data_IF_975123785911
#
_entry.id   IF_975123785911
#
_cell.length_a   1.000
_cell.length_b   1.000
_cell.length_c   1.000
_cell.angle_alpha   90.00
_cell.angle_beta   90.00
_cell.angle_gamma   90.00
#
_symmetry.space_group_name_H-M   'P 1'
#
loop_
_entity.id
_entity.type
_entity.pdbx_description
1 polymer ?
#
# COMPACT_ATOMS: atom_id res chain seq x y z
N UNK A 1 -3.78 11.90 16.05
CA UNK A 1 -3.56 11.25 17.17
C UNK A 1 -2.23 10.69 18.15
N UNK A 2 -1.96 10.70 18.75
CA UNK A 2 -0.13 9.96 19.39
C UNK A 2 -0.93 8.38 19.63
N UNK A 3 0.32 7.61 19.13
CA UNK A 3 0.21 6.36 19.51
C UNK A 3 0.76 6.36 21.06
N UNK A 4 0.57 5.23 21.71
CA UNK A 4 0.74 4.69 23.27
C UNK A 4 2.27 4.30 22.67
N UNK A 5 3.16 4.64 23.43
CA UNK A 5 4.40 4.17 23.22
C UNK A 5 5.10 3.33 24.45
N UNK A 6 6.25 2.43 24.05
CA UNK A 6 6.70 2.22 25.89
C UNK A 6 7.77 1.65 25.36
N UNK A 7 9.04 1.15 25.82
CA UNK A 7 10.21 0.99 26.19
C UNK A 7 10.27 -0.86 26.30
N UNK A 8 10.74 -1.93 25.38
CA UNK A 8 10.58 -3.07 25.88
C UNK A 8 11.64 -3.68 26.71
N UNK A 9 11.57 -3.70 27.95
CA UNK A 9 12.90 -4.44 29.03
C UNK A 9 13.52 -5.80 28.33
N UNK A 10 12.96 -6.23 27.50
CA UNK A 10 13.83 -7.00 26.78
C UNK A 10 14.78 -7.20 26.20
N UNK A 11 14.24 -6.32 25.05
CA UNK A 11 15.53 -5.83 23.57
C UNK A 11 15.75 -3.95 23.97
N UNK A 12 15.31 -3.72 25.05
CA UNK A 12 15.75 -1.81 24.99
C UNK A 12 15.12 -1.24 23.65
N UNK A 13 14.15 -2.03 23.06
CA UNK A 13 13.95 -0.87 21.51
C UNK A 13 12.46 -0.45 21.93
N UNK A 14 12.21 1.06 21.32
CA UNK A 14 10.80 1.49 21.45
C UNK A 14 10.12 0.43 20.56
N UNK A 15 8.43 0.45 21.49
CA UNK A 15 7.57 -0.03 20.82
C UNK A 15 6.05 0.61 20.73
N UNK A 16 5.42 0.80 19.60
CA UNK A 16 3.83 1.34 19.60
C UNK A 16 3.43 0.22 19.64
N UNK A 17 1.75 1.11 20.71
CA UNK A 17 0.71 -0.09 20.25
C UNK A 17 -0.10 0.11 19.15
N UNK A 18 -0.48 -0.82 18.49
CA UNK A 18 -1.10 -0.51 16.99
C UNK A 18 -2.14 -2.26 16.58
N UNK A 19 -3.55 -1.65 16.47
CA UNK A 19 -4.62 -2.84 16.69
C UNK A 19 -4.36 -4.09 18.01
N UNK A 20 -4.13 -3.14 18.92
CA UNK A 20 -4.04 -4.17 20.52
C UNK A 20 -2.79 -5.36 20.34
N UNK A 21 -1.64 -4.79 19.43
CA UNK A 21 -0.44 -5.37 19.83
C UNK A 21 0.79 -4.30 20.00
N UNK A 22 2.27 -4.78 20.75
CA UNK A 22 3.24 -4.06 20.96
C UNK A 22 3.73 -4.15 19.36
N UNK A 23 4.30 -3.17 19.09
CA UNK A 23 5.67 -3.17 17.83
C UNK A 23 6.51 -2.67 18.08
N UNK A 24 7.76 -3.13 17.26
CA UNK A 24 9.18 -2.40 17.42
C UNK A 24 8.40 -0.82 16.35
N UNK A 25 9.38 0.17 16.76
CA UNK A 25 8.90 1.43 16.55
C UNK A 25 9.03 1.69 15.07
N UNK A 26 10.50 0.68 14.59
CA UNK A 26 11.02 0.94 13.27
C UNK A 26 10.33 0.13 12.17
N UNK A 27 9.73 -0.76 12.75
CA UNK A 27 9.25 -2.05 12.11
C UNK A 27 7.68 -1.39 11.81
N UNK A 28 7.03 -0.85 12.70
CA UNK A 28 6.25 0.09 12.07
C UNK A 28 6.60 1.02 11.04
N UNK A 29 7.05 1.85 11.22
CA UNK A 29 7.28 3.05 10.38
C UNK A 29 7.65 2.89 9.16
N UNK A 30 8.46 1.65 8.82
CA UNK A 30 8.82 1.34 7.37
C UNK A 30 7.98 0.54 7.00
N UNK A 31 7.03 -0.28 7.87
CA UNK A 31 5.59 -0.64 7.05
C UNK A 31 4.63 0.55 6.77
N UNK A 32 4.55 1.69 7.43
CA UNK A 32 4.13 3.20 7.21
C UNK A 32 4.38 3.80 5.71
N UNK A 33 5.63 3.26 5.60
CA UNK A 33 5.79 4.27 4.46
C UNK A 33 5.72 3.40 3.41
N UNK A 34 6.03 2.27 3.00
CA UNK A 34 5.83 1.16 2.38
C UNK A 34 4.27 1.09 1.90
N UNK A 35 3.56 1.48 2.88
CA UNK A 35 2.23 0.85 2.41
C UNK A 35 1.61 2.74 2.04
N UNK A 36 2.23 3.44 2.19
CA UNK A 36 1.93 4.94 1.32
C UNK A 36 2.59 4.92 0.45
N UNK A 37 3.78 4.26 -0.09
CA UNK A 37 3.90 3.95 -1.85
C UNK A 37 3.11 3.50 -2.59
N UNK A 38 3.13 1.91 -2.16
CA UNK A 38 1.72 1.09 -2.41
C UNK A 38 0.75 1.41 -2.80
N UNK A 39 0.06 2.40 -2.20
CA UNK A 39 -1.28 3.16 -2.08
C UNK A 39 -1.03 4.34 -3.19
N UNK A 40 0.23 4.84 -3.20
CA UNK A 40 0.53 6.05 -4.53
C UNK A 40 0.81 5.43 -6.01
N UNK A 41 1.81 4.25 -5.84
CA UNK A 41 1.74 3.69 -6.50
C UNK A 41 0.01 3.47 -7.46
N UNK A 42 -0.52 2.09 -6.58
CA UNK A 42 -1.67 1.89 -6.85
C UNK A 42 -2.78 3.17 -7.54
N UNK A 43 -2.97 4.26 -7.09
CA UNK A 43 -3.54 5.61 -7.30
C UNK A 43 -3.34 5.98 -8.53
N UNK A 44 -2.04 6.14 -8.81
CA UNK A 44 -1.16 6.16 -10.20
C UNK A 44 -1.46 5.25 -11.29
N UNK A 45 -1.39 3.77 -11.27
CA UNK A 45 -1.71 3.01 -12.13
C UNK A 45 -3.14 2.94 -12.45
N UNK A 46 -4.36 3.18 -11.27
CA UNK A 46 -5.79 3.07 -11.68
C UNK A 46 -6.05 4.91 -12.25
N UNK A 47 -4.88 5.97 -12.43
CA UNK A 47 -5.44 6.76 -13.41
C UNK A 47 -4.87 6.98 -14.89
N UNK A 48 -3.76 5.80 -14.88
CA UNK A 48 -3.58 6.20 -16.21
C UNK A 48 -3.77 5.00 -16.54
N UNK A 49 -4.58 4.22 -16.39
CA UNK A 49 -5.66 3.11 -17.12
C UNK A 49 -4.92 2.03 -17.42
N UNK A 50 -4.05 1.68 -16.54
CA UNK A 50 -3.19 0.25 -17.19
C UNK A 50 -3.42 -0.89 -16.36
N UNK A 51 -4.88 -0.78 -15.46
CA UNK A 51 -5.64 -2.29 -15.21
C UNK A 51 -6.90 -2.46 -16.24
N UNK A 52 -7.19 -1.77 -17.43
CA UNK A 52 -8.19 -1.59 -18.02
C UNK A 52 -7.44 -2.86 -19.00
N UNK A 53 -7.90 -3.93 -19.39
CA UNK A 53 -7.38 -4.97 -20.56
C UNK A 53 -7.56 -4.45 -22.08
N UNK A 54 -6.80 -4.36 -22.69
CA UNK A 54 -7.06 -3.42 -24.18
C UNK A 54 -8.42 -4.05 -24.36
N UNK A 55 -9.82 -2.72 -24.45
CA UNK A 55 -11.09 -3.02 -25.08
C UNK A 55 -10.20 -3.65 -26.36
N UNK A 56 -10.52 -4.80 -27.28
CA UNK A 56 -10.52 -5.30 -28.71
C UNK A 56 -10.89 -4.45 -29.60
N UNK A 57 -10.24 -3.70 -29.97
CA UNK A 57 -10.82 -3.00 -31.20
C UNK A 57 -10.80 -4.21 -32.14
N UNK A 58 -11.49 -4.82 -32.02
CA UNK A 58 -11.54 -6.37 -33.04
C UNK A 58 -12.83 -6.37 -33.29
N UNK A 59 -14.07 -5.41 -33.49
CA UNK A 59 -15.20 -4.97 -34.20
C UNK A 59 -15.29 -3.52 -35.32
N UNK A 60 -14.24 -4.02 -36.24
CA UNK A 60 -14.62 -2.69 -37.26
C UNK A 60 -13.85 -3.44 -38.68
N UNK A 61 -13.64 -5.14 -38.67
CA UNK A 61 -12.98 -5.10 -40.05
C UNK A 61 -13.98 -6.68 -40.24
N UNK A 62 -15.25 -6.73 -40.27
CA UNK A 62 -16.69 -7.43 -40.67
C UNK A 62 -17.55 -6.80 -41.76
N UNK A 63 -17.58 -6.16 -41.75
CA UNK A 63 -18.90 -5.47 -42.74
C UNK A 63 -17.72 -4.88 -44.27
N UNK A 64 -16.94 -5.29 -44.35
CA UNK A 64 -16.42 -4.86 -46.08
C UNK A 64 -16.10 -6.45 -46.68
N UNK A 65 -17.21 -7.14 -47.25
CA UNK A 65 -17.15 -8.73 -48.03
C UNK A 65 -18.13 -8.57 -48.94
#
# INVERSE_FOLDING_TARGET
MSLLTRQNPQTDELEVLVNDQWLPFVSYREKQIADAYDKSVKFLRERLGEDEPPQEISARNQENV
#
